data_IF_299802422429
#
_entry.id   IF_299802422429
#
_cell.length_a   1.000
_cell.length_b   1.000
_cell.length_c   1.000
_cell.angle_alpha   90.00
_cell.angle_beta   90.00
_cell.angle_gamma   90.00
#
_symmetry.space_group_name_H-M   'P 1'
#
loop_
_entity.id
_entity.type
_entity.pdbx_description
1 polymer ?
#
# COMPACT_ATOMS: atom_id res chain seq x y z
N UNK A 1 -12.14 -7.53 10.70
CA UNK A 1 -13.36 -6.96 9.97
C UNK A 1 -13.33 -5.48 10.12
N UNK A 2 -13.56 -4.86 8.99
CA UNK A 2 -13.73 -3.14 9.23
C UNK A 2 -14.70 -2.95 8.41
N UNK A 3 -15.63 -1.46 8.87
CA UNK A 3 -16.52 -0.83 8.38
C UNK A 3 -16.21 0.45 8.31
N UNK A 4 -16.62 1.49 7.20
CA UNK A 4 -16.81 3.15 7.40
C UNK A 4 -18.18 3.47 6.58
N UNK A 5 -18.78 4.30 7.43
CA UNK A 5 -19.82 4.81 6.51
C UNK A 5 -19.52 5.56 5.14
N UNK A 6 -20.25 5.22 3.94
CA UNK A 6 -20.15 6.14 2.92
C UNK A 6 -21.01 7.20 2.76
N UNK A 7 -22.46 6.88 3.30
CA UNK A 7 -23.07 7.75 3.25
C UNK A 7 -24.37 7.36 4.53
N UNK A 8 -25.63 8.17 4.60
CA UNK A 8 -26.51 7.76 5.47
C UNK A 8 -27.40 5.80 5.06
N UNK A 9 -26.95 6.16 4.16
CA UNK A 9 -27.74 4.43 3.52
C UNK A 9 -26.23 3.20 2.74
N UNK A 10 -25.66 4.00 2.95
CA UNK A 10 -24.05 3.06 2.16
C UNK A 10 -22.75 3.04 2.93
N UNK A 11 -22.79 1.52 3.55
CA UNK A 11 -21.36 1.08 4.39
C UNK A 11 -20.28 0.78 3.87
N UNK A 12 -18.74 0.92 3.42
CA UNK A 12 -17.69 0.59 3.07
C UNK A 12 -17.76 -1.22 3.77
N UNK A 13 -17.52 -2.30 3.46
CA UNK A 13 -16.82 -3.11 4.88
C UNK A 13 -15.79 -3.60 3.92
N UNK A 14 -14.60 -4.34 4.60
CA UNK A 14 -13.47 -4.98 4.39
C UNK A 14 -13.28 -6.51 5.20
N UNK A 15 -13.08 -7.33 4.71
CA UNK A 15 -12.72 -8.46 5.65
C UNK A 15 -11.64 -9.13 5.29
N UNK A 16 -10.13 -8.71 6.13
CA UNK A 16 -9.38 -9.49 5.50
C UNK A 16 -9.22 -11.29 6.26
N UNK A 17 -8.98 -11.70 5.29
CA UNK A 17 -9.08 -13.57 5.59
C UNK A 17 -8.04 -14.17 5.12
N UNK A 18 -7.24 -15.09 6.06
CA UNK A 18 -6.38 -16.26 5.97
C UNK A 18 -6.63 -17.54 5.77
N UNK A 19 -6.72 -17.39 4.43
CA UNK A 19 -7.34 -19.51 3.98
C UNK A 19 -6.93 -20.55 4.71
N UNK A 20 -7.70 -21.41 5.12
CA UNK A 20 -7.08 -22.67 5.80
C UNK A 20 -7.19 -23.58 4.62
N UNK A 21 -6.29 -24.98 5.16
CA UNK A 21 -6.29 -25.97 4.14
C UNK A 21 -7.40 -26.25 3.48
N UNK A 22 -8.74 -25.78 4.45
CA UNK A 22 -10.33 -26.38 4.38
C UNK A 22 -11.20 -25.23 3.05
N UNK A 23 -10.32 -24.31 2.95
CA UNK A 23 -10.88 -23.21 2.26
C UNK A 23 -9.63 -22.57 0.89
N UNK A 24 -8.95 -23.35 0.59
CA UNK A 24 -8.30 -23.09 -0.69
C UNK A 24 -8.63 -23.04 -1.77
N UNK A 25 -10.06 -24.14 -1.74
CA UNK A 25 -10.55 -23.92 -2.60
C UNK A 25 -11.58 -22.50 -3.57
N UNK A 26 -11.92 -21.72 -2.13
CA UNK A 26 -12.81 -20.60 -1.79
C UNK A 26 -11.82 -19.33 -2.37
N UNK A 27 -10.67 -19.49 -2.65
CA UNK A 27 -9.53 -18.61 -2.82
C UNK A 27 -9.66 -18.51 -4.38
N UNK A 28 -10.07 -19.18 -4.95
CA UNK A 28 -10.20 -19.61 -6.79
C UNK A 28 -11.29 -20.11 -7.16
N UNK A 29 -12.68 -19.15 -6.32
CA UNK A 29 -13.66 -19.40 -6.86
C UNK A 29 -14.66 -18.33 -6.25
N UNK A 30 -14.95 -17.15 -6.37
CA UNK A 30 -15.64 -16.15 -6.41
C UNK A 30 -16.93 -16.43 -5.51
N UNK A 31 -17.82 -17.54 -6.09
CA UNK A 31 -19.36 -18.00 -5.52
C UNK A 31 -18.87 -18.42 -4.26
N UNK A 32 -18.13 -19.63 -3.95
CA UNK A 32 -17.53 -19.95 -2.44
C UNK A 32 -16.99 -19.07 -1.73
N UNK A 33 -15.68 -17.93 -2.25
CA UNK A 33 -15.80 -17.25 -1.47
C UNK A 33 -17.22 -15.98 -1.19
N UNK A 34 -17.72 -15.71 -1.90
CA UNK A 34 -19.31 -14.92 -1.73
C UNK A 34 -19.82 -16.00 -0.18
N UNK A 35 -19.88 -17.51 -0.53
CA UNK A 35 -20.37 -17.98 0.51
C UNK A 35 -20.27 -17.66 1.65
N UNK A 36 -18.60 -18.43 2.03
CA UNK A 36 -18.19 -17.47 2.86
C UNK A 36 -18.41 -16.57 3.44
N UNK A 37 -18.07 -15.48 2.90
CA UNK A 37 -18.55 -14.36 3.35
C UNK A 37 -19.89 -13.82 3.81
N UNK A 38 -20.98 -14.62 3.34
CA UNK A 38 -22.10 -14.55 3.79
C UNK A 38 -22.88 -15.33 4.93
N UNK A 39 -22.12 -16.38 5.07
CA UNK A 39 -21.99 -17.40 5.93
C UNK A 39 -21.39 -16.69 7.60
N UNK A 40 -20.28 -15.49 6.85
CA UNK A 40 -19.69 -14.84 8.02
C UNK A 40 -20.99 -14.09 8.65
N UNK A 41 -21.18 -12.94 7.46
CA UNK A 41 -22.31 -11.81 7.55
C UNK A 41 -23.80 -12.12 7.18
N UNK A 42 -24.44 -11.48 8.08
CA UNK A 42 -26.02 -11.57 8.14
C UNK A 42 -26.34 -10.44 7.24
N UNK A 43 -26.07 -10.34 5.78
CA UNK A 43 -26.61 -9.11 5.42
C UNK A 43 -26.90 -9.16 3.82
N UNK A 44 -27.69 -8.70 2.75
CA UNK A 44 -27.56 -8.70 1.98
C UNK A 44 -26.38 -7.76 1.06
N UNK A 45 -25.97 -8.25 0.15
CA UNK A 45 -24.24 -7.68 -0.36
C UNK A 45 -24.39 -7.63 -1.91
N UNK A 46 -24.21 -6.16 -1.88
CA UNK A 46 -24.15 -5.41 -3.23
C UNK A 46 -22.88 -5.48 -3.59
N UNK A 47 -22.54 -6.47 -4.67
CA UNK A 47 -21.18 -6.53 -5.14
C UNK A 47 -20.00 -7.09 -3.97
N UNK A 48 -19.35 -7.84 -4.29
CA UNK A 48 -18.24 -8.29 -3.42
C UNK A 48 -17.36 -8.61 -4.99
N UNK A 49 -15.99 -7.61 -4.84
CA UNK A 49 -14.84 -7.71 -5.41
C UNK A 49 -13.76 -8.77 -4.39
N UNK A 50 -13.52 -9.62 -4.77
CA UNK A 50 -12.33 -10.47 -4.24
C UNK A 50 -10.98 -10.29 -4.94
N UNK A 51 -10.27 -10.10 -3.97
CA UNK A 51 -8.58 -10.04 -4.69
C UNK A 51 -7.55 -10.52 -3.49
N UNK A 52 -6.88 -11.17 -4.25
CA UNK A 52 -5.72 -12.00 -3.43
C UNK A 52 -4.94 -10.86 -3.17
N UNK A 53 -4.53 -11.09 -1.69
CA UNK A 53 -3.22 -9.90 -1.36
C UNK A 53 -2.24 -10.53 -1.51
N UNK A 54 -1.86 -10.10 -2.35
CA UNK A 54 -0.29 -10.76 -2.93
C UNK A 54 0.72 -10.06 -2.33
N UNK A 55 1.63 -11.08 -1.52
CA UNK A 55 2.72 -10.92 -0.79
C UNK A 55 3.58 -10.28 -1.41
N UNK A 56 4.25 -8.60 -1.31
CA UNK A 56 5.78 -8.86 -1.77
C UNK A 56 6.57 -8.72 -0.67
N UNK A 57 7.70 -9.46 -0.46
CA UNK A 57 8.75 -9.10 0.39
C UNK A 57 9.00 -7.96 0.70
N UNK A 58 9.18 -7.04 1.37
CA UNK A 58 9.52 -5.78 2.04
C UNK A 58 10.74 -5.64 1.44
N UNK A 59 11.71 -6.47 1.65
CA UNK A 59 13.29 -6.46 1.40
C UNK A 59 13.00 -6.41 -0.30
N UNK A 60 12.29 -6.51 -1.41
CA UNK A 60 12.59 -6.48 -2.47
C UNK A 60 11.97 -5.78 -3.06
N UNK A 61 11.65 -4.29 -1.97
CA UNK A 61 11.47 -2.88 -2.50
C UNK A 61 12.63 -2.36 -2.16
N UNK A 62 14.00 -2.87 -1.25
CA UNK A 62 15.10 -2.38 -1.34
C UNK A 62 16.18 -2.90 -2.10
N UNK A 63 16.01 -4.09 -2.85
CA UNK A 63 16.84 -4.34 -3.85
C UNK A 63 16.30 -4.30 -5.28
N UNK A 64 14.94 -4.44 -5.56
CA UNK A 64 14.46 -4.18 -6.79
C UNK A 64 14.02 -2.94 -7.12
N UNK A 65 14.07 -2.83 -9.00
CA UNK A 65 14.30 -1.60 -9.37
C UNK A 65 12.84 -1.36 -9.37
N UNK A 66 12.51 0.05 -9.10
CA UNK A 66 11.65 0.92 -9.19
C UNK A 66 11.47 1.60 -10.41
N UNK A 67 12.51 1.83 -11.11
CA UNK A 67 12.33 2.75 -12.18
C UNK A 67 13.65 2.16 -13.08
N UNK A 68 13.29 1.37 -14.09
CA UNK A 68 14.09 1.67 -15.49
C UNK A 68 14.12 2.27 -16.85
N UNK A 69 14.70 3.01 -17.45
CA UNK A 69 14.73 4.13 -18.29
C UNK A 69 13.63 5.20 -18.03
N UNK A 70 12.51 5.50 -18.91
CA UNK A 70 11.61 6.45 -18.93
C UNK A 70 10.36 5.55 -17.83
N UNK A 71 10.35 4.06 -17.56
CA UNK A 71 9.64 3.90 -16.71
C UNK A 71 9.68 3.55 -15.17
N UNK A 72 8.78 3.86 -14.93
CA UNK A 72 8.39 3.20 -12.80
C UNK A 72 7.59 2.96 -12.39
N UNK A 73 7.18 1.95 -11.45
CA UNK A 73 6.56 1.69 -10.77
C UNK A 73 6.10 2.40 -9.39
N UNK A 74 4.73 2.91 -9.35
CA UNK A 74 3.89 3.61 -8.25
C UNK A 74 2.74 2.85 -7.38
N UNK A 75 2.12 3.49 -6.05
CA UNK A 75 0.88 2.88 -5.83
C UNK A 75 1.36 1.35 -5.14
N UNK A 76 -0.50 1.17 -5.07
CA UNK A 76 0.41 -0.80 -4.92
C UNK A 76 1.29 -1.70 -5.88
N UNK A 77 1.73 -0.92 -7.34
CA UNK A 77 2.72 -1.79 -7.70
C UNK A 77 3.97 -1.25 -7.44
N UNK A 78 4.20 -0.62 -6.67
CA UNK A 78 5.35 -0.35 -5.39
C UNK A 78 5.64 -0.71 -4.30
N UNK A 79 4.36 -0.50 -3.30
CA UNK A 79 4.29 -0.73 -2.19
C UNK A 79 3.10 -1.99 -1.94
N UNK A 80 2.77 -2.94 -2.17
CA UNK A 80 1.79 -3.35 -1.82
C UNK A 80 1.57 -3.89 -0.52
N UNK A 81 0.74 -3.66 0.59
CA UNK A 81 0.63 -3.23 1.97
C UNK A 81 -0.28 -4.11 2.52
N UNK A 82 -0.69 -4.71 3.57
CA UNK A 82 -1.73 -4.77 4.11
C UNK A 82 -2.37 -4.32 4.53
N UNK A 83 -3.53 -4.09 4.74
CA UNK A 83 -4.72 -2.99 4.80
C UNK A 83 -4.47 -2.68 5.90
N UNK A 84 -4.09 -3.22 7.14
CA UNK A 84 -4.02 -2.74 8.62
C UNK A 84 -3.43 -1.37 9.54
N UNK A 85 -2.71 -0.95 8.58
CA UNK A 85 -2.33 0.41 8.44
C UNK A 85 -3.24 1.43 7.58
N UNK A 86 -4.14 1.13 7.28
CA UNK A 86 -5.17 2.22 5.96
C UNK A 86 -4.09 3.33 5.38
N UNK A 87 -2.74 2.53 5.22
CA UNK A 87 -2.12 3.56 4.45
C UNK A 87 -1.76 3.63 3.12
N UNK A 88 -2.07 2.31 2.07
CA UNK A 88 -2.51 2.09 0.80
C UNK A 88 -2.26 3.29 0.23
N UNK A 89 -3.46 3.81 -0.17
CA UNK A 89 -4.16 5.62 -0.49
C UNK A 89 -3.14 6.71 -0.09
N UNK A 90 -3.18 6.71 0.85
CA UNK A 90 -2.31 8.00 1.47
C UNK A 90 -0.47 8.13 0.66
N UNK A 91 0.08 6.94 1.00
CA UNK A 91 0.83 6.82 -0.10
C UNK A 91 1.25 6.56 -1.28
N UNK A 92 -0.01 5.96 -2.13
CA UNK A 92 -0.46 6.34 -3.65
C UNK A 92 -0.59 7.83 -3.91
N UNK A 93 -0.79 9.02 -2.69
CA UNK A 93 -1.10 10.04 -3.01
C UNK A 93 0.62 10.44 -2.95
N UNK A 94 1.43 10.38 -1.84
CA UNK A 94 2.80 10.90 -1.24
C UNK A 94 3.54 10.46 -2.69
N UNK A 95 3.34 9.24 -3.52
CA UNK A 95 4.19 8.75 -4.61
C UNK A 95 3.37 10.03 -5.82
N UNK A 96 2.57 10.43 -6.09
CA UNK A 96 1.99 11.13 -7.27
C UNK A 96 2.91 12.37 -7.09
N UNK A 97 2.68 12.65 -5.43
CA UNK A 97 3.42 14.11 -5.57
C UNK A 97 4.92 14.07 -5.44
N UNK A 98 5.88 12.86 -5.27
CA UNK A 98 7.25 13.00 -5.49
C UNK A 98 7.98 12.68 -6.53
N UNK A 99 6.75 11.90 -7.52
CA UNK A 99 6.83 11.89 -8.72
C UNK A 99 6.66 13.31 -9.50
N UNK A 100 5.17 14.04 -9.22
CA UNK A 100 5.54 14.95 -9.72
C UNK A 100 6.23 16.05 -10.11
N UNK A 101 6.86 16.31 -8.81
CA UNK A 101 8.32 17.05 -8.27
C UNK A 101 9.39 16.34 -9.09
N UNK A 102 9.78 15.19 -8.69
CA UNK A 102 11.31 14.85 -9.32
C UNK A 102 10.93 14.71 -10.49
N UNK A 103 9.66 14.90 -11.62
CA UNK A 103 9.57 14.97 -12.92
C UNK A 103 10.14 16.31 -13.13
N UNK A 104 9.39 17.09 -12.76
CA UNK A 104 8.76 18.92 -12.56
C UNK A 104 10.48 19.20 -12.79
N UNK A 105 11.28 19.37 -11.47
CA UNK A 105 12.69 19.33 -11.92
C UNK A 105 13.38 19.05 -12.77
N UNK A 106 13.31 17.70 -13.21
CA UNK A 106 14.46 17.07 -14.17
C UNK A 106 13.99 17.95 -15.71
N UNK A 107 12.64 18.22 -15.80
CA UNK A 107 12.21 18.44 -17.08
C UNK A 107 12.37 20.13 -17.24
N UNK A 108 12.53 20.72 -15.68
CA UNK A 108 12.63 22.28 -16.05
C UNK A 108 14.27 22.70 -16.42
N UNK A 109 15.46 21.45 -15.96
CA UNK A 109 16.96 21.37 -16.03
C UNK A 109 16.68 21.12 -17.66
N UNK A 110 16.04 20.43 -18.07
CA UNK A 110 16.11 20.01 -19.53
C UNK A 110 15.56 21.28 -20.67
N UNK A 111 14.90 22.28 -19.82
CA UNK A 111 13.91 23.13 -21.21
C UNK A 111 15.15 24.28 -20.89
N UNK A 112 16.49 24.11 -21.36
CA UNK A 112 17.46 24.98 -21.70
C UNK A 112 16.65 24.91 -23.70
N UNK A 113 16.38 25.74 -24.31
CA UNK A 113 15.55 25.96 -25.55
C UNK A 113 16.40 24.53 -26.50
N UNK A 114 16.04 23.75 -27.81
CA UNK A 114 16.62 22.92 -28.26
C UNK A 114 16.98 21.52 -28.09
N UNK A 115 16.69 20.85 -26.63
CA UNK A 115 16.95 19.44 -26.27
C UNK A 115 16.17 18.19 -27.39
N UNK A 116 17.44 17.25 -27.66
CA UNK A 116 17.24 16.22 -28.35
C UNK A 116 16.51 14.98 -27.56
N UNK A 117 15.88 14.53 -28.18
CA UNK A 117 15.35 13.44 -27.84
C UNK A 117 15.55 12.55 -26.89
N UNK A 118 17.32 12.52 -27.52
CA UNK A 118 18.20 11.62 -26.36
C UNK A 118 17.99 12.37 -24.68
N UNK A 119 18.45 13.92 -24.86
CA UNK A 119 18.62 14.70 -23.35
C UNK A 119 17.02 14.43 -22.79
N UNK A 120 16.07 14.78 -23.64
CA UNK A 120 14.66 14.66 -22.65
C UNK A 120 14.93 13.22 -21.80
N UNK A 121 14.95 12.09 -23.05
CA UNK A 121 15.13 10.45 -22.02
C UNK A 121 15.60 10.77 -21.35
N UNK A 122 17.17 11.20 -21.03
CA UNK A 122 18.04 11.37 -20.13
C UNK A 122 17.29 12.37 -18.43
N UNK A 123 17.02 13.12 -19.22
CA UNK A 123 16.14 14.15 -18.31
C UNK A 123 14.89 13.23 -17.21
N UNK A 124 14.21 12.52 -18.49
CA UNK A 124 13.25 11.79 -17.56
C UNK A 124 13.58 10.63 -16.70
N UNK A 125 14.07 10.07 -17.37
CA UNK A 125 14.92 8.69 -16.14
C UNK A 125 15.45 9.38 -15.25
N UNK A 126 16.89 10.55 -15.42
CA UNK A 126 17.23 11.35 -13.84
C UNK A 126 15.45 11.54 -13.02
N UNK A 127 14.93 12.01 -13.39
CA UNK A 127 13.75 12.49 -12.60
C UNK A 127 13.47 10.91 -12.25
N UNK A 128 12.83 10.26 -12.66
CA UNK A 128 12.67 8.74 -12.68
C UNK A 128 13.22 8.00 -11.48
N UNK A 129 14.85 8.29 -11.54
CA UNK A 129 15.97 7.87 -10.22
C UNK A 129 15.93 8.39 -9.04
N UNK A 130 15.50 9.65 -9.48
CA UNK A 130 14.83 10.11 -8.02
C UNK A 130 13.76 10.30 -7.26
N UNK A 131 12.93 9.92 -7.81
CA UNK A 131 11.67 9.49 -7.31
C UNK A 131 12.20 8.09 -6.58
N UNK A 132 12.62 7.16 -7.79
CA UNK A 132 12.58 6.12 -7.06
C UNK A 132 13.99 5.81 -5.64
N UNK A 133 14.56 7.08 -5.45
CA UNK A 133 15.80 6.55 -4.52
C UNK A 133 14.95 7.54 -3.54
N UNK A 134 13.74 8.38 -3.31
CA UNK A 134 13.02 8.84 -2.23
C UNK A 134 12.30 8.23 -1.66
N UNK A 135 11.58 7.34 -2.70
CA UNK A 135 10.25 6.43 -2.30
C UNK A 135 11.00 5.51 -1.58
N UNK A 136 12.09 4.41 -2.42
CA UNK A 136 12.18 3.44 -1.88
C UNK A 136 12.34 2.74 -0.16
N UNK A 137 12.91 3.98 0.76
CA UNK A 137 13.13 3.62 1.74
C UNK A 137 11.43 3.77 2.70
N UNK A 138 10.87 4.79 2.34
CA UNK A 138 9.25 5.39 2.75
C UNK A 138 8.45 3.57 2.12
N UNK A 139 8.54 3.25 1.10
CA UNK A 139 7.89 2.35 0.55
C UNK A 139 8.16 0.89 1.72
N UNK A 140 9.51 0.63 1.62
CA UNK A 140 9.89 -0.52 2.65
C UNK A 140 9.69 -0.29 4.29
N UNK A 141 9.52 0.77 4.82
CA UNK A 141 8.92 1.15 6.20
C UNK A 141 7.56 0.92 6.32
N UNK A 142 6.41 1.20 5.08
CA UNK A 142 5.33 1.12 4.95
C UNK A 142 5.13 -0.15 5.55
N UNK A 143 5.51 -1.11 3.83
CA UNK A 143 5.06 -2.41 3.88
C UNK A 143 5.89 -3.20 4.92
N UNK A 144 6.36 -3.07 5.79
CA UNK A 144 7.52 -3.77 6.71
C UNK A 144 6.88 -3.48 8.38
N UNK A 145 6.07 -2.62 8.23
CA UNK A 145 4.96 -2.11 9.33
C UNK A 145 3.76 -2.29 9.39
N UNK A 146 3.07 -2.92 8.10
CA UNK A 146 2.03 -3.21 7.79
C UNK A 146 1.91 -4.71 7.99
N UNK A 147 3.15 -5.37 7.53
CA UNK A 147 3.19 -6.81 7.71
C UNK A 147 3.35 -6.97 9.35
N UNK A 148 4.47 -6.40 9.79
CA UNK A 148 4.16 -6.60 11.10
C UNK A 148 3.08 -6.21 12.23
N UNK A 149 2.32 -5.14 12.05
CA UNK A 149 0.95 -5.17 12.38
C UNK A 149 0.23 -5.98 12.00
N UNK A 150 -0.06 -6.66 10.89
CA UNK A 150 -1.12 -7.62 10.44
C UNK A 150 -0.80 -9.04 11.11
N UNK A 151 0.85 -9.26 11.20
CA UNK A 151 1.27 -10.42 11.77
C UNK A 151 0.35 -10.44 13.22
N UNK A 152 0.62 -9.28 13.99
CA UNK A 152 0.33 -9.04 15.39
C UNK A 152 -0.77 -9.40 15.60
N UNK A 153 -1.89 -8.97 14.60
CA UNK A 153 -3.38 -8.59 14.95
C UNK A 153 -4.03 -9.82 14.78
N UNK A 154 -3.49 -10.87 13.99
CA UNK A 154 -3.96 -12.06 13.99
C UNK A 154 -3.40 -13.52 14.21
N UNK A 155 -2.08 -13.21 15.17
CA UNK A 155 -1.53 -14.01 16.28
C UNK A 155 -2.57 -14.28 17.20
N UNK A 156 -2.98 -15.83 17.77
CA UNK A 156 -3.70 -16.21 18.83
C UNK A 156 -3.09 -16.14 19.76
N UNK A 157 -1.74 -16.29 19.82
CA UNK A 157 -0.84 -16.72 21.31
C UNK A 157 -1.33 -15.69 22.15
N UNK A 158 -1.41 -16.67 23.73
CA UNK A 158 -1.91 -15.77 24.78
C UNK A 158 -0.91 -14.23 24.80
N UNK A 159 0.16 -14.76 24.76
CA UNK A 159 1.27 -13.82 25.01
C UNK A 159 0.94 -12.12 24.18
N UNK A 160 0.29 -12.62 22.99
CA UNK A 160 0.36 -11.73 21.53
C UNK A 160 -1.14 -10.88 21.96
N UNK A 161 -1.97 -11.71 22.20
CA UNK A 161 -2.90 -10.95 22.79
C UNK A 161 -3.20 -10.27 23.87
N UNK A 162 -2.55 -10.48 24.66
CA UNK A 162 -1.88 -9.24 26.03
C UNK A 162 -1.17 -8.22 25.23
N UNK A 163 -0.12 -8.53 24.69
CA UNK A 163 0.11 -6.77 23.86
C UNK A 163 -0.51 -6.42 22.98
N UNK A 164 -1.27 -6.98 22.37
CA UNK A 164 -2.17 -6.48 21.75
C UNK A 164 -3.10 -5.70 22.29
N UNK A 165 -3.56 -6.34 23.76
CA UNK A 165 -5.16 -5.55 24.18
C UNK A 165 -4.67 -4.23 24.97
N UNK A 166 -3.37 -4.23 25.26
CA UNK A 166 -2.56 -3.39 26.58
C UNK A 166 -1.73 -2.55 26.04
N UNK A 167 -0.71 -3.06 24.83
CA UNK A 167 -0.33 -2.07 23.91
C UNK A 167 -0.38 -1.03 23.06
N UNK A 168 -1.19 -1.93 22.18
CA UNK A 168 -1.51 -1.73 20.75
C UNK A 168 -1.83 -0.47 20.40
N UNK A 169 -2.98 0.03 21.08
CA UNK A 169 -4.18 1.17 21.24
C UNK A 169 -2.91 2.38 21.17
N UNK A 170 -1.90 2.67 21.71
CA UNK A 170 -0.70 3.32 21.83
C UNK A 170 -0.18 3.27 20.83
N UNK A 171 0.49 1.93 20.65
CA UNK A 171 2.00 1.84 19.47
C UNK A 171 1.14 2.05 18.23
N UNK A 172 0.36 1.42 18.04
CA UNK A 172 -0.43 2.08 16.54
C UNK A 172 -1.13 3.25 16.34
N UNK A 173 -1.33 4.28 17.07
CA UNK A 173 -1.82 5.34 16.75
C UNK A 173 -1.13 6.25 16.77
N UNK A 174 -0.23 6.07 17.91
CA UNK A 174 1.58 6.44 17.71
C UNK A 174 2.18 6.22 16.40
N UNK A 175 2.11 5.35 15.77
CA UNK A 175 2.49 4.75 14.41
C UNK A 175 2.09 5.12 13.61
N UNK A 176 0.57 5.02 13.18
CA UNK A 176 -0.13 5.95 12.45
C UNK A 176 0.34 7.56 12.17
N UNK A 177 -0.02 8.46 13.35
CA UNK A 177 0.52 9.70 13.93
C UNK A 177 1.99 9.83 13.10
N UNK A 178 2.80 9.03 13.30
CA UNK A 178 4.50 9.30 13.31
C UNK A 178 4.44 9.41 11.06
N UNK A 179 3.12 8.53 11.05
CA UNK A 179 3.48 8.16 9.46
C UNK A 179 2.46 8.77 8.74
N UNK A 180 1.20 9.80 9.28
CA UNK A 180 0.70 10.50 8.35
C UNK A 180 1.20 11.70 8.01
N UNK A 181 2.18 12.27 8.72
CA UNK A 181 2.81 13.58 8.74
C UNK A 181 4.04 13.00 7.81
N UNK A 182 4.24 12.44 6.57
CA UNK A 182 5.12 12.34 5.20
C UNK A 182 5.39 13.94 4.62
N UNK A 183 6.65 14.32 4.72
CA UNK A 183 7.24 15.44 3.86
C UNK A 183 7.32 14.81 2.34
N UNK A 184 6.64 15.71 1.42
CA UNK A 184 6.37 15.59 0.22
C UNK A 184 7.74 16.53 -0.52
N UNK A 185 7.99 17.35 0.31
CA UNK A 185 8.75 18.47 0.08
C UNK A 185 7.61 19.65 -0.50
N UNK A 186 8.21 20.70 -0.58
CA UNK A 186 7.87 22.08 -1.83
C UNK A 186 7.78 21.16 -2.91
N UNK A 187 6.45 22.05 -3.99
CA UNK A 187 6.16 22.01 -4.87
C UNK A 187 6.69 22.87 -5.85
#
# INVERSE_FOLDING_TARGET
>A
MGFLPCDDKNVYWFFTWTPTDQDEEAEHDSVKMRQLILSKMKSEMSGVVASPLRYRWPFDILTGSISKGNVSVAGDSLHPMTPDLGQGGCSALEDAIVLSRSLGEALQEGKLGNATEEEEYASIKKGLEKYAKERRWRSFDLVATAYAVGYMQQSEGVIMSFLRDKCFPGILARTLIKRAGFDCGMI
#
